data_IF_679620962725
#
_entry.id   IF_679620962725
#
_cell.length_a   1.000
_cell.length_b   1.000
_cell.length_c   1.000
_cell.angle_alpha   90.00
_cell.angle_beta   90.00
_cell.angle_gamma   90.00
#
_symmetry.space_group_name_H-M   'P 1'
#
loop_
_entity.id
_entity.type
_entity.pdbx_description
1 polymer ?
#
# COMPACT_ATOMS: atom_id res chain seq x y z
N UNK A 1 -10.62 -53.55 17.39
CA UNK A 1 -11.65 -53.32 17.34
C UNK A 1 -11.81 -51.16 17.13
N UNK A 2 -12.38 -51.00 16.14
CA UNK A 2 -11.91 -50.05 15.08
C UNK A 2 -12.53 -48.98 15.70
N UNK A 3 -11.86 -47.34 15.77
CA UNK A 3 -12.39 -46.15 16.17
C UNK A 3 -13.67 -45.47 15.17
N UNK A 4 -13.65 -46.30 14.12
CA UNK A 4 -14.40 -46.10 13.11
C UNK A 4 -15.82 -46.13 13.43
N UNK A 5 -16.39 -46.96 14.37
CA UNK A 5 -17.64 -47.19 14.51
C UNK A 5 -18.35 -46.25 15.68
N UNK A 6 -17.70 -45.31 16.09
CA UNK A 6 -18.14 -44.25 16.91
C UNK A 6 -18.45 -43.19 16.66
N UNK A 7 -17.78 -42.64 15.13
CA UNK A 7 -18.08 -41.34 14.45
C UNK A 7 -19.08 -41.90 13.70
N UNK A 8 -20.01 -42.92 13.07
CA UNK A 8 -20.96 -43.47 12.23
C UNK A 8 -22.08 -43.36 13.60
N UNK A 9 -22.09 -43.76 14.46
CA UNK A 9 -22.84 -43.79 15.23
C UNK A 9 -23.59 -42.61 15.94
N UNK A 10 -22.31 -41.36 15.75
CA UNK A 10 -22.73 -40.14 16.07
C UNK A 10 -23.67 -39.03 15.04
N UNK A 11 -23.14 -39.92 14.00
CA UNK A 11 -23.96 -39.45 12.61
C UNK A 11 -25.36 -39.73 12.51
N UNK A 12 -25.92 -41.11 13.07
CA UNK A 12 -27.13 -41.76 12.83
C UNK A 12 -28.10 -41.01 13.86
N UNK A 13 -27.36 -41.02 14.95
CA UNK A 13 -28.37 -40.57 16.36
C UNK A 13 -29.17 -39.28 16.11
N UNK A 14 -28.67 -38.17 14.76
CA UNK A 14 -29.88 -36.98 15.20
C UNK A 14 -29.80 -35.81 16.06
N UNK A 15 -28.60 -36.50 16.71
CA UNK A 15 -28.49 -34.65 17.59
C UNK A 15 -27.53 -33.55 17.27
N UNK A 16 -27.89 -32.67 16.37
CA UNK A 16 -27.92 -31.81 16.09
C UNK A 16 -27.57 -30.53 17.14
N UNK A 17 -27.91 -31.10 18.28
CA UNK A 17 -27.25 -30.37 19.68
C UNK A 17 -25.70 -30.29 20.39
N UNK A 18 -25.04 -31.08 19.40
CA UNK A 18 -23.65 -31.30 19.90
C UNK A 18 -22.43 -30.41 18.87
N UNK A 19 -23.17 -29.71 18.04
CA UNK A 19 -21.98 -28.82 17.49
C UNK A 19 -22.57 -27.39 18.23
N UNK A 20 -21.73 -27.09 19.00
CA UNK A 20 -21.70 -26.13 19.79
C UNK A 20 -21.38 -24.85 18.30
N UNK A 21 -22.96 -24.54 17.71
CA UNK A 21 -22.88 -23.85 17.14
C UNK A 21 -22.88 -21.93 17.93
N UNK A 22 -23.43 -22.00 19.06
CA UNK A 22 -23.32 -20.96 20.22
C UNK A 22 -21.84 -20.65 20.05
N UNK A 23 -20.78 -21.17 19.94
CA UNK A 23 -19.45 -20.94 20.07
C UNK A 23 -19.37 -20.17 18.55
N UNK A 24 -19.32 -20.44 17.65
CA UNK A 24 -19.64 -19.14 16.70
C UNK A 24 -20.20 -18.02 15.74
N UNK A 25 -21.19 -17.68 16.92
CA UNK A 25 -22.04 -16.37 16.79
C UNK A 25 -21.73 -15.29 17.83
N UNK A 26 -20.38 -15.33 18.54
CA UNK A 26 -20.22 -14.41 19.65
C UNK A 26 -18.77 -13.95 19.15
N UNK A 27 -18.13 -13.91 17.90
CA UNK A 27 -17.26 -12.68 17.23
C UNK A 27 -18.38 -11.93 16.52
N UNK A 28 -18.95 -10.88 17.59
CA UNK A 28 -19.29 -9.49 16.76
C UNK A 28 -18.22 -9.21 16.12
N UNK A 29 -18.09 -8.75 14.72
CA UNK A 29 -17.28 -8.03 13.80
C UNK A 29 -16.44 -7.06 14.65
N UNK A 30 -15.10 -7.04 14.54
CA UNK A 30 -14.74 -6.05 15.45
C UNK A 30 -14.33 -4.64 14.51
N UNK A 31 -15.09 -4.03 15.34
CA UNK A 31 -15.67 -2.88 14.55
C UNK A 31 -14.56 -2.17 13.27
N UNK A 32 -15.05 -1.93 11.98
CA UNK A 32 -14.69 -1.81 11.08
C UNK A 32 -13.87 -0.18 11.11
N UNK A 33 -12.94 -0.22 11.91
CA UNK A 33 -12.45 1.36 12.12
C UNK A 33 -11.81 1.95 10.81
N UNK A 34 -12.57 2.38 9.86
CA UNK A 34 -12.27 3.03 8.53
C UNK A 34 -11.66 4.36 8.55
N UNK A 35 -11.28 5.17 9.92
CA UNK A 35 -11.13 5.87 10.35
C UNK A 35 -9.81 6.91 9.94
N UNK A 36 -8.90 5.96 9.14
CA UNK A 36 -7.63 6.09 8.38
C UNK A 36 -6.86 4.95 7.96
N UNK A 37 -6.70 4.87 6.83
CA UNK A 37 -5.62 3.98 5.85
C UNK A 37 -4.47 3.40 6.72
N UNK A 38 -3.98 2.35 6.43
CA UNK A 38 -3.23 1.09 7.75
C UNK A 38 -1.64 1.89 7.90
N UNK A 39 -1.09 1.88 7.97
CA UNK A 39 0.53 2.01 7.60
C UNK A 39 0.91 0.69 8.29
N UNK A 40 2.48 0.38 8.08
CA UNK A 40 2.94 -0.67 8.96
C UNK A 40 2.43 -0.53 10.68
N UNK A 41 2.28 0.32 11.24
CA UNK A 41 1.50 0.36 12.81
C UNK A 41 0.28 -0.43 13.22
N UNK A 42 -0.57 0.32 12.23
CA UNK A 42 -2.22 -0.59 12.08
C UNK A 42 -2.14 -1.84 11.66
N UNK A 43 -1.24 -2.35 10.85
CA UNK A 43 -1.26 -3.64 10.48
C UNK A 43 -0.81 -4.53 11.58
N UNK A 44 0.32 -4.18 12.16
CA UNK A 44 0.65 -5.25 12.52
C UNK A 44 -0.19 -5.21 14.12
N UNK A 45 -0.97 -4.16 14.48
CA UNK A 45 -1.80 -4.25 15.25
C UNK A 45 -2.83 -4.72 14.95
N UNK A 46 -3.39 -4.80 13.87
CA UNK A 46 -4.51 -5.43 13.87
C UNK A 46 -3.80 -7.16 13.74
N UNK A 47 -2.85 -7.40 12.87
CA UNK A 47 -2.16 -8.86 12.97
C UNK A 47 -2.37 -9.49 14.37
N UNK A 48 -1.68 -8.49 15.37
CA UNK A 48 -1.23 -8.82 16.68
C UNK A 48 -2.72 -9.15 17.42
N UNK A 49 -3.76 -8.19 17.39
CA UNK A 49 -5.33 -8.85 17.69
C UNK A 49 -5.81 -9.64 17.43
N UNK A 50 -5.75 -10.07 15.90
CA UNK A 50 -6.31 -11.42 15.20
C UNK A 50 -5.03 -12.63 15.65
N UNK A 51 -4.23 -12.66 16.32
CA UNK A 51 -3.36 -13.83 16.38
C UNK A 51 -2.72 -14.13 15.17
N UNK A 52 -2.64 -13.45 14.33
CA UNK A 52 -2.37 -14.04 13.18
C UNK A 52 -0.55 -13.71 12.79
N UNK A 53 0.15 -14.71 12.79
CA UNK A 53 1.70 -14.63 12.55
C UNK A 53 1.86 -13.91 11.45
N UNK A 54 3.16 -13.64 10.94
CA UNK A 54 3.85 -12.85 9.63
C UNK A 54 3.60 -13.88 8.53
N UNK A 55 4.21 -15.00 8.91
CA UNK A 55 4.16 -16.75 8.06
C UNK A 55 2.95 -16.59 7.60
N UNK A 56 1.86 -16.61 8.31
CA UNK A 56 -0.14 -17.16 8.05
C UNK A 56 -0.59 -15.87 6.89
N UNK A 57 0.21 -14.45 7.40
CA UNK A 57 -0.10 -13.20 6.56
C UNK A 57 0.38 -13.53 5.03
N UNK A 58 1.58 -13.34 5.30
CA UNK A 58 2.52 -14.08 3.89
C UNK A 58 1.85 -14.65 2.79
N UNK A 59 1.87 -16.10 3.65
CA UNK A 59 1.04 -17.19 2.72
C UNK A 59 0.11 -16.46 2.33
N UNK A 60 -0.91 -16.19 3.04
CA UNK A 60 -2.55 -15.45 2.65
C UNK A 60 -2.23 -14.54 1.45
N UNK A 61 -1.24 -13.92 1.56
CA UNK A 61 -1.03 -13.10 0.63
C UNK A 61 -0.25 -13.72 -0.85
N UNK A 62 0.53 -14.91 -0.77
CA UNK A 62 1.07 -15.70 -1.77
C UNK A 62 2.83 -14.42 -2.10
N UNK A 63 3.17 -13.66 -0.64
CA UNK A 63 3.77 -12.91 -0.76
C UNK A 63 5.68 -13.93 -0.28
N UNK A 64 6.51 -13.98 -0.63
CA UNK A 64 7.28 -14.29 -0.28
C UNK A 64 7.81 -13.80 1.51
N UNK A 65 8.28 -14.35 2.40
CA UNK A 65 8.54 -13.68 3.36
C UNK A 65 9.51 -12.69 3.68
N UNK A 66 10.34 -12.43 2.36
CA UNK A 66 11.51 -11.63 1.80
C UNK A 66 10.73 -10.48 1.80
N UNK A 67 10.01 -10.12 1.25
CA UNK A 67 8.75 -8.86 0.81
C UNK A 67 8.47 -8.61 2.43
N UNK A 68 8.19 -8.65 3.30
CA UNK A 68 7.47 -8.66 4.70
C UNK A 68 8.53 -7.36 5.08
N UNK A 69 9.65 -7.57 5.47
CA UNK A 69 10.01 -5.66 6.20
C UNK A 69 9.76 -4.85 4.82
N UNK A 70 9.70 -5.08 3.48
CA UNK A 70 9.40 -4.11 2.74
C UNK A 70 8.13 -3.51 2.60
N UNK A 71 7.09 -4.17 3.42
CA UNK A 71 5.71 -3.80 3.78
C UNK A 71 5.85 -3.03 5.16
N UNK A 72 6.54 -3.72 6.25
CA UNK A 72 6.36 -3.18 7.43
C UNK A 72 7.60 -2.36 7.81
N UNK A 73 8.85 -2.08 7.47
CA UNK A 73 9.81 -1.33 7.87
C UNK A 73 10.07 -0.32 6.90
N UNK A 74 10.63 -0.43 5.44
CA UNK A 74 11.06 0.52 4.68
C UNK A 74 11.22 -0.43 3.28
N UNK A 75 10.42 0.54 2.91
CA UNK A 75 10.13 -0.09 1.25
C UNK A 75 10.85 0.13 0.35
N UNK A 76 11.11 -0.55 -1.16
CA UNK A 76 11.95 -0.80 -2.13
C UNK A 76 12.18 0.61 -2.48
N UNK A 77 11.42 2.09 -2.14
CA UNK A 77 11.81 3.21 -2.88
C UNK A 77 12.30 3.72 -1.40
N UNK A 78 12.91 3.39 -0.56
CA UNK A 78 13.22 3.85 0.84
C UNK A 78 12.11 5.12 1.41
N UNK A 79 10.67 4.52 1.77
CA UNK A 79 9.96 5.15 2.57
C UNK A 79 9.56 4.26 3.72
N UNK A 80 9.29 5.39 5.16
CA UNK A 80 9.47 5.00 6.13
C UNK A 80 7.70 4.17 6.38
N UNK A 81 7.93 2.81 6.14
CA UNK A 81 6.11 2.06 6.20
C UNK A 81 5.79 2.54 7.63
N UNK A 82 6.19 2.75 8.75
CA UNK A 82 5.83 3.70 10.05
C UNK A 82 4.61 4.22 9.78
N UNK A 83 5.08 5.30 8.62
CA UNK A 83 4.31 6.66 8.30
C UNK A 83 3.75 6.31 7.19
N UNK A 84 4.11 5.67 6.56
CA UNK A 84 3.19 5.53 4.67
C UNK A 84 2.22 4.34 4.83
N UNK A 85 1.07 5.11 4.64
CA UNK A 85 -0.25 3.85 4.16
C UNK A 85 0.58 2.74 3.55
N UNK A 86 0.31 1.46 3.49
CA UNK A 86 0.30 0.12 2.93
C UNK A 86 -1.05 0.26 1.64
N UNK A 87 0.19 -0.89 1.26
CA UNK A 87 -1.06 -1.44 -0.17
C UNK A 87 -2.67 -1.38 -0.33
N UNK A 88 -3.62 -0.58 -0.60
CA UNK A 88 -4.73 -0.65 -0.55
C UNK A 88 -5.10 -2.31 -0.47
N UNK A 89 -4.56 -3.10 -0.82
CA UNK A 89 -4.88 -4.78 -1.32
C UNK A 89 -4.35 -4.98 -0.32
N UNK A 90 -3.12 -5.01 0.47
CA UNK A 90 -2.59 -5.53 1.53
C UNK A 90 -3.65 -5.05 2.97
N UNK A 91 -4.38 -3.85 2.93
CA UNK A 91 -5.11 -2.76 3.86
C UNK A 91 -6.52 -4.17 4.13
N UNK A 92 -7.29 -3.87 2.29
CA UNK A 92 -8.33 -4.62 2.12
C UNK A 92 -7.76 -5.87 2.96
N UNK A 93 -7.24 -6.83 2.50
CA UNK A 93 -7.03 -8.26 2.79
C UNK A 93 -7.14 -8.14 4.35
N UNK A 94 -6.10 -7.48 4.92
CA UNK A 94 -6.06 -7.32 6.86
C UNK A 94 -7.36 -7.01 7.32
N UNK A 95 -8.15 -6.01 6.79
CA UNK A 95 -9.27 -5.55 7.11
C UNK A 95 -10.38 -7.09 6.71
N UNK A 96 -10.71 -7.63 5.80
CA UNK A 96 -11.31 -8.36 5.46
C UNK A 96 -11.38 -9.60 6.37
N UNK A 97 -9.93 -9.83 6.30
CA UNK A 97 -9.39 -10.99 7.38
C UNK A 97 -10.00 -10.95 8.92
N UNK A 98 -9.36 -9.75 9.60
CA UNK A 98 -9.63 -9.58 10.44
C UNK A 98 -11.16 -9.68 11.05
N UNK A 99 -11.97 -9.29 10.12
CA UNK A 99 -13.44 -9.23 10.08
C UNK A 99 -14.39 -10.43 10.20
N UNK A 100 -13.45 -11.37 9.23
CA UNK A 100 -14.31 -12.68 8.70
C UNK A 100 -12.58 -14.06 9.22
N UNK A 101 -12.02 -14.01 10.08
CA UNK A 101 -11.09 -14.56 10.21
C UNK A 101 -10.88 -16.12 9.32
N UNK A 102 -12.31 -16.41 9.16
CA UNK A 102 -12.57 -18.17 8.75
C UNK A 102 -12.35 -18.42 7.11
N UNK A 103 -12.18 -17.18 6.93
CA UNK A 103 -12.16 -16.89 5.11
C UNK A 103 -10.57 -16.72 4.79
N UNK A 104 -9.46 -16.66 5.07
CA UNK A 104 -8.33 -17.57 4.92
C UNK A 104 -8.06 -18.14 4.13
N UNK A 105 -6.79 -18.14 3.62
CA UNK A 105 -7.06 -18.88 1.85
C UNK A 105 -6.17 -20.34 2.18
N UNK A 106 -6.83 -20.84 1.24
CA UNK A 106 -5.80 -22.08 0.63
C UNK A 106 -6.17 -23.05 -0.78
N UNK A 107 -6.74 -21.81 -1.23
CA UNK A 107 -7.05 -22.20 -2.84
C UNK A 107 -7.32 -20.91 -3.80
N UNK A 108 -6.74 -20.43 -4.69
CA UNK A 108 -7.27 -18.93 -5.52
C UNK A 108 -8.20 -19.52 -6.05
N UNK A 109 -9.00 -18.54 -6.14
CA UNK A 109 -9.84 -18.43 -7.73
C UNK A 109 -10.07 -17.10 -8.53
N UNK A 110 -10.29 -17.04 -9.44
CA UNK A 110 -10.20 -15.89 -10.84
C UNK A 110 -11.21 -14.75 -10.47
N UNK A 111 -10.79 -13.45 -11.00
CA UNK A 111 -11.90 -12.41 -11.55
C UNK A 111 -13.17 -12.91 -11.95
N UNK A 112 -13.24 -13.69 -12.97
CA UNK A 112 -14.14 -14.15 -13.63
C UNK A 112 -15.31 -15.06 -12.58
N UNK A 113 -14.57 -15.76 -11.75
CA UNK A 113 -15.16 -16.47 -11.09
C UNK A 113 -15.99 -15.23 -9.80
N UNK A 114 -15.45 -14.12 -10.06
CA UNK A 114 -16.02 -13.32 -8.83
C UNK A 114 -17.21 -12.16 -9.62
N UNK A 115 -16.63 -12.27 -10.65
CA UNK A 115 -17.71 -11.16 -11.56
C UNK A 115 -18.80 -12.31 -11.49
N UNK A 116 -18.81 -13.06 -11.80
CA UNK A 116 -19.99 -14.64 -12.54
C UNK A 116 -21.32 -14.52 -10.99
N UNK A 117 -20.65 -14.08 -9.60
CA UNK A 117 -21.08 -14.46 -8.30
C UNK A 117 -21.74 -13.33 -7.76
N UNK A 118 -20.88 -12.31 -8.37
CA UNK A 118 -21.04 -10.58 -7.69
C UNK A 118 -21.99 -9.81 -8.95
N UNK A 119 -21.65 -10.44 -9.82
CA UNK A 119 -22.30 -9.56 -11.01
C UNK A 119 -22.30 -7.98 -11.51
N UNK A 120 -20.87 -7.40 -10.41
CA UNK A 120 -20.32 -6.62 -10.12
C UNK A 120 -19.68 -6.05 -11.73
N UNK A 121 -19.92 -4.46 -12.14
CA UNK A 121 -19.10 -3.68 -12.98
C UNK A 121 -17.63 -3.78 -12.74
N UNK A 122 -17.13 -3.34 -14.01
CA UNK A 122 -15.82 -2.71 -14.17
C UNK A 122 -15.19 -1.62 -13.04
N UNK A 123 -16.01 -0.51 -12.50
CA UNK A 123 -15.74 0.58 -11.04
C UNK A 123 -15.93 -0.68 -9.95
N UNK A 124 -16.94 -1.01 -10.10
CA UNK A 124 -17.22 -1.81 -8.75
C UNK A 124 -15.97 -2.72 -8.79
N UNK A 125 -15.51 -3.29 -9.37
CA UNK A 125 -14.40 -4.07 -9.15
C UNK A 125 -13.24 -3.66 -8.66
N UNK A 126 -13.04 -2.15 -9.53
CA UNK A 126 -11.89 -1.18 -9.40
C UNK A 126 -12.00 -0.67 -7.84
N UNK A 127 -12.77 -0.55 -7.47
CA UNK A 127 -13.46 -0.37 -6.21
C UNK A 127 -12.79 -1.55 -4.95
N UNK A 128 -13.16 -2.47 -5.12
CA UNK A 128 -13.21 -3.76 -4.09
C UNK A 128 -12.01 -4.46 -4.73
N UNK A 129 -11.30 -4.23 -5.52
CA UNK A 129 -9.93 -5.01 -5.62
C UNK A 129 -8.90 -4.41 -5.74
N UNK A 130 -8.99 -3.01 -5.13
CA UNK A 130 -8.07 -1.79 -4.67
C UNK A 130 -7.35 -1.52 -6.08
N UNK A 131 -7.79 -1.61 -7.34
CA UNK A 131 -7.49 -1.53 -8.75
C UNK A 131 -8.08 -0.20 -9.57
N UNK A 132 -6.89 0.04 -10.53
CA UNK A 132 -7.42 0.97 -11.44
C UNK A 132 -8.34 0.45 -12.56
N UNK A 133 -9.36 1.10 -13.34
CA UNK A 133 -10.33 0.38 -14.05
C UNK A 133 -9.81 0.06 -14.95
N UNK A 134 -9.00 0.32 -15.88
CA UNK A 134 -8.18 0.07 -17.10
C UNK A 134 -7.18 -0.98 -16.92
N UNK A 135 -6.39 -1.20 -15.51
CA UNK A 135 -6.11 -2.77 -15.06
C UNK A 135 -7.71 -4.16 -14.63
N UNK A 136 -8.68 -3.40 -14.59
CA UNK A 136 -10.04 -4.18 -14.40
C UNK A 136 -10.28 -4.87 -15.57
N UNK A 137 -10.59 -3.75 -16.70
CA UNK A 137 -10.48 -4.05 -18.06
C UNK A 137 -9.98 -5.24 -18.71
N UNK A 138 -8.87 -5.04 -18.51
CA UNK A 138 -7.85 -5.55 -19.17
C UNK A 138 -7.85 -7.21 -18.43
N UNK A 139 -8.08 -7.20 -17.26
CA UNK A 139 -8.11 -8.54 -16.34
C UNK A 139 -9.14 -9.23 -16.87
N UNK A 140 -10.09 -8.64 -17.26
CA UNK A 140 -11.83 -9.01 -18.13
C UNK A 140 -11.60 -9.64 -19.59
N UNK A 141 -10.64 -8.89 -20.16
CA UNK A 141 -10.66 -8.93 -21.78
C UNK A 141 -9.77 -9.35 -22.14
N UNK A 142 -8.77 -9.62 -21.61
CA UNK A 142 -7.61 -9.70 -22.14
C UNK A 142 -7.14 -11.51 -22.38
N UNK A 143 -6.71 -12.16 -23.54
CA UNK A 143 -6.28 -13.33 -23.02
C UNK A 143 -5.59 -14.15 -22.11
N UNK A 144 -4.73 -13.42 -22.04
CA UNK A 144 -3.52 -13.23 -20.88
C UNK A 144 -3.71 -12.22 -19.79
N UNK A 145 -4.54 -12.57 -19.09
CA UNK A 145 -4.89 -11.67 -18.20
C UNK A 145 -3.40 -11.52 -16.88
N UNK A 146 -2.92 -10.77 -17.62
CA UNK A 146 -1.68 -9.86 -16.33
C UNK A 146 -2.12 -9.53 -14.72
N UNK A 147 -2.26 -10.25 -13.86
CA UNK A 147 -2.64 -9.82 -12.59
C UNK A 147 -1.54 -10.08 -11.68
N UNK A 148 -1.13 -8.69 -10.86
CA UNK A 148 -0.16 -9.32 -9.87
C UNK A 148 -0.95 -10.12 -8.57
N UNK A 149 -0.04 -11.08 -8.06
CA UNK A 149 -0.06 -11.67 -7.04
C UNK A 149 -0.97 -11.47 -5.77
N UNK A 150 -1.05 -9.92 -5.75
CA UNK A 150 -1.48 -9.38 -4.26
C UNK A 150 -3.00 -9.34 -4.87
N UNK A 151 -3.23 -8.82 -6.06
CA UNK A 151 -4.97 -8.70 -6.64
C UNK A 151 -5.23 -9.96 -6.49
N UNK A 152 -4.85 -10.81 -7.28
CA UNK A 152 -5.16 -12.33 -7.14
C UNK A 152 -6.15 -12.99 -6.05
N UNK A 153 -5.65 -12.19 -5.19
CA UNK A 153 -5.96 -13.21 -3.58
C UNK A 153 -6.86 -12.41 -2.85
N UNK A 154 -7.05 -11.07 -3.24
CA UNK A 154 -7.80 -10.22 -2.97
C UNK A 154 -9.15 -10.67 -3.35
N UNK A 155 -9.14 -11.05 -4.84
CA UNK A 155 -10.10 -11.52 -5.38
C UNK A 155 -10.85 -12.59 -5.55
N UNK A 156 -9.66 -13.66 -4.61
CA UNK A 156 -10.00 -14.80 -4.02
C UNK A 156 -10.76 -14.62 -2.71
N UNK A 157 -9.94 -14.21 -1.68
CA UNK A 157 -10.81 -13.93 -0.65
C UNK A 157 -11.98 -13.07 -1.34
N UNK A 158 -12.54 -12.21 -1.86
CA UNK A 158 -13.68 -11.66 -2.06
C UNK A 158 -14.68 -12.48 -2.50
N UNK A 159 -14.33 -13.26 -3.26
CA UNK A 159 -14.96 -14.70 -3.90
C UNK A 159 -15.48 -15.30 -2.41
N UNK A 160 -14.40 -15.93 -1.68
CA UNK A 160 -15.18 -16.93 -0.70
C UNK A 160 -16.32 -16.14 -0.11
N UNK A 161 -15.90 -15.11 0.68
CA UNK A 161 -16.97 -14.21 1.32
C UNK A 161 -18.29 -13.92 0.81
N UNK A 162 -18.45 -14.24 -0.33
CA UNK A 162 -19.64 -14.08 -1.24
C UNK A 162 -20.22 -15.65 -0.76
N UNK A 163 -19.46 -16.52 -1.90
CA UNK A 163 -19.56 -17.82 -2.29
C UNK A 163 -19.86 -19.05 -1.14
N UNK A 164 -19.16 -18.56 -0.59
CA UNK A 164 -18.83 -19.40 1.19
C UNK A 164 -19.54 -19.05 1.61
N UNK A 165 -19.40 -17.62 2.49
CA UNK A 165 -19.64 -17.20 3.84
C UNK A 165 -20.83 -16.21 3.58
N UNK A 166 -21.16 -16.42 2.16
CA UNK A 166 -22.72 -15.47 1.78
C UNK A 166 -22.72 -14.62 2.52
N UNK A 167 -21.58 -13.80 2.87
CA UNK A 167 -21.12 -12.17 3.15
C UNK A 167 -22.30 -11.48 2.29
N UNK A 168 -23.33 -10.44 2.26
CA UNK A 168 -24.14 -9.58 1.09
C UNK A 168 -22.62 -8.82 0.25
N UNK A 169 -22.66 -9.37 -0.97
CA UNK A 169 -21.95 -8.17 -1.96
C UNK A 169 -21.22 -6.95 -1.91
N UNK A 170 -23.02 -6.10 -1.24
CA UNK A 170 -23.24 -5.15 -1.18
C UNK A 170 -22.16 -4.31 0.53
N UNK A 171 -22.53 -5.49 1.05
CA UNK A 171 -21.17 -5.32 2.37
C UNK A 171 -19.65 -4.44 1.87
N UNK A 172 -19.36 -5.99 1.24
CA UNK A 172 -17.67 -6.03 0.33
C UNK A 172 -17.62 -4.20 -0.28
N UNK A 173 -18.69 -3.82 -1.14
CA UNK A 173 -18.60 -3.02 -1.71
C UNK A 173 -18.69 -1.66 -1.10
N UNK A 174 -19.63 -1.64 0.24
CA UNK A 174 -19.57 -0.34 0.92
C UNK A 174 -18.51 0.12 2.16
N UNK A 175 -17.55 -1.41 2.04
CA UNK A 175 -16.17 -1.48 2.58
C UNK A 175 -15.05 -0.62 2.05
N UNK A 176 -15.17 -0.92 0.62
CA UNK A 176 -14.36 -0.22 -0.37
C UNK A 176 -14.61 1.27 -0.62
N UNK A 177 -15.83 1.73 -0.86
CA UNK A 177 -15.90 2.70 -1.68
C UNK A 177 -15.89 3.56 0.34
N UNK A 178 -16.11 2.83 1.31
CA UNK A 178 -15.50 3.89 2.50
C UNK A 178 -14.61 3.84 3.29
N UNK A 179 -13.53 3.22 2.66
CA UNK A 179 -12.48 2.90 2.54
C UNK A 179 -11.48 4.51 2.15
N UNK A 180 -11.93 4.60 0.66
CA UNK A 180 -11.78 5.28 -0.57
C UNK A 180 -12.13 6.89 -0.15
N UNK A 181 -13.77 6.48 0.24
CA UNK A 181 -14.07 8.20 0.76
C UNK A 181 -13.35 8.52 1.99
N UNK A 182 -13.07 7.79 3.06
CA UNK A 182 -11.95 8.41 4.22
C UNK A 182 -10.58 8.72 3.74
N UNK A 183 -9.96 7.87 2.60
CA UNK A 183 -8.66 8.15 2.11
C UNK A 183 -8.74 10.00 1.58
N UNK A 184 -9.67 9.85 0.59
CA UNK A 184 -9.75 11.32 0.12
C UNK A 184 -10.10 12.33 1.25
N UNK A 185 -10.89 12.36 1.92
CA UNK A 185 -11.31 13.00 3.25
C UNK A 185 -9.99 13.74 3.75
N UNK A 186 -8.87 12.83 3.53
CA UNK A 186 -7.64 13.52 4.70
C UNK A 186 -6.48 13.51 2.96
N UNK A 187 -6.20 14.78 2.87
CA UNK A 187 -5.80 15.57 1.83
C UNK A 187 -4.11 15.08 1.29
N UNK A 188 -3.76 13.89 2.00
CA UNK A 188 -2.24 13.07 1.83
C UNK A 188 -2.80 12.32 1.00
N UNK A 189 -3.49 11.64 1.11
CA UNK A 189 -3.85 10.11 0.09
C UNK A 189 -4.54 10.32 -0.49
N UNK A 190 -5.28 11.75 -1.12
CA UNK A 190 -6.33 11.77 -1.80
C UNK A 190 -6.29 10.81 -3.03
N UNK A 191 -6.67 10.16 -3.57
CA UNK A 191 -6.28 9.50 -4.96
C UNK A 191 -7.05 9.90 -6.38
N UNK A 192 -6.09 9.27 -7.37
CA UNK A 192 -6.54 10.00 -8.92
C UNK A 192 -7.54 9.09 -9.18
N UNK A 193 -8.94 9.89 -9.71
CA UNK A 193 -10.21 9.12 -10.42
C UNK A 193 -9.88 8.34 -10.92
N UNK A 194 -10.55 6.77 -10.74
CA UNK A 194 -10.65 5.78 -11.44
C UNK A 194 -9.26 5.18 -11.02
N UNK A 195 -8.49 5.20 -10.26
CA UNK A 195 -7.13 4.92 -9.47
C UNK A 195 -7.52 4.70 -8.05
N UNK A 196 -6.37 3.70 -7.39
CA UNK A 196 -5.96 3.72 -6.27
C UNK A 196 -5.02 4.55 -5.85
N UNK A 197 -4.13 4.98 -6.68
CA UNK A 197 -2.60 5.56 -6.67
C UNK A 197 -3.25 7.15 -6.31
N UNK A 198 -2.78 7.57 -4.94
CA UNK A 198 -2.50 8.76 -4.24
C UNK A 198 -1.58 10.00 -5.01
N UNK A 199 -2.15 11.11 -5.38
CA UNK A 199 -1.43 12.36 -5.61
C UNK A 199 0.17 12.12 -5.37
N UNK A 200 0.18 12.19 -3.62
CA UNK A 200 1.60 12.14 -2.89
C UNK A 200 2.02 11.25 -3.97
N UNK A 201 1.89 9.75 -3.61
CA UNK A 201 2.74 8.72 -4.61
C UNK A 201 3.17 8.90 -5.92
N UNK A 202 2.15 9.38 -6.94
CA UNK A 202 2.43 10.20 -8.16
C UNK A 202 3.54 11.09 -7.93
N UNK A 203 4.10 11.77 -7.11
CA UNK A 203 4.58 13.24 -6.98
C UNK A 203 5.81 12.50 -6.84
N UNK A 204 5.90 11.67 -5.76
CA UNK A 204 6.66 11.05 -4.76
C UNK A 204 7.64 10.32 -5.92
N UNK A 205 6.83 9.31 -7.10
CA UNK A 205 7.64 8.47 -7.97
C UNK A 205 8.04 9.26 -9.38
N UNK A 206 7.78 10.68 -9.39
CA UNK A 206 8.09 11.86 -10.29
C UNK A 206 9.52 12.52 -9.41
N UNK A 207 9.98 12.44 -8.03
CA UNK A 207 10.67 13.06 -7.67
C UNK A 207 11.76 11.79 -7.66
N UNK A 208 11.59 11.18 -7.47
CA UNK A 208 12.36 9.68 -7.24
C UNK A 208 13.24 9.81 -8.86
N UNK A 209 12.41 9.57 -10.29
CA UNK A 209 12.61 9.29 -11.18
C UNK A 209 13.56 10.54 -11.85
N UNK A 210 13.08 11.89 -11.01
CA UNK A 210 14.47 13.12 -11.05
C UNK A 210 15.78 12.83 -10.90
N UNK A 211 15.42 12.43 -9.48
CA UNK A 211 16.47 12.05 -8.50
C UNK A 211 17.78 11.17 -9.52
N UNK A 212 16.78 10.07 -9.97
CA UNK A 212 17.75 8.95 -10.66
C UNK A 212 18.57 9.47 -11.33
N UNK A 213 17.84 10.55 -12.53
CA UNK A 213 18.23 11.60 -13.53
C UNK A 213 19.36 11.92 -13.66
N UNK A 214 19.04 12.89 -12.25
CA UNK A 214 20.07 14.08 -11.90
C UNK A 214 21.19 13.42 -10.88
N UNK A 215 21.20 11.80 -10.44
CA UNK A 215 22.36 11.22 -10.91
C UNK A 215 23.33 10.22 -11.33
N UNK A 216 22.70 9.94 -12.63
CA UNK A 216 22.87 9.24 -13.72
C UNK A 216 23.78 10.29 -14.35
N UNK A 217 23.35 12.11 -14.35
CA UNK A 217 24.04 12.96 -15.03
C UNK A 217 25.11 13.29 -14.28
N UNK A 218 25.56 12.78 -13.14
CA UNK A 218 26.93 13.12 -12.79
C UNK A 218 27.79 12.10 -13.00
N UNK A 219 27.59 11.44 -14.30
CA UNK A 219 28.26 10.04 -14.71
C UNK A 219 29.41 9.53 -14.11
N UNK A 220 28.48 8.83 -12.75
CA UNK A 220 29.56 8.44 -11.89
C UNK A 220 30.17 6.75 -12.45
N UNK A 221 31.21 6.30 -12.02
CA UNK A 221 32.07 4.99 -12.33
C UNK A 221 30.80 4.16 -12.34
N UNK A 222 31.72 3.46 -13.74
CA UNK A 222 30.28 1.90 -13.56
C UNK A 222 30.51 1.16 -12.38
N UNK A 223 31.25 0.89 -11.68
CA UNK A 223 31.26 0.28 -10.41
C UNK A 223 29.87 0.43 -9.26
N UNK A 224 29.34 1.91 -9.35
CA UNK A 224 28.68 2.60 -8.55
C UNK A 224 27.20 1.95 -9.42
N UNK A 225 26.81 2.11 -10.61
CA UNK A 225 25.80 1.71 -11.65
C UNK A 225 25.56 0.65 -12.33
N UNK A 226 26.88 0.10 -12.24
CA UNK A 226 26.78 -1.33 -12.73
C UNK A 226 25.41 -2.12 -13.18
N UNK A 227 24.53 -2.24 -12.02
CA UNK A 227 23.45 -2.86 -11.81
C UNK A 227 22.48 -1.74 -11.18
N UNK A 228 20.87 -2.60 -12.07
CA UNK A 228 20.21 -1.59 -11.35
C UNK A 228 19.80 -1.71 -9.95
N UNK A 229 20.70 -2.81 -9.29
CA UNK A 229 20.33 -3.29 -7.62
C UNK A 229 21.34 -1.83 -6.88
N UNK A 230 22.49 -1.86 -7.46
CA UNK A 230 23.50 -0.81 -7.30
C UNK A 230 22.99 0.80 -7.48
N UNK A 231 22.14 1.03 -8.43
CA UNK A 231 21.66 2.52 -8.66
C UNK A 231 20.74 2.80 -7.30
N UNK A 232 19.70 1.61 -7.46
CA UNK A 232 18.48 1.79 -6.46
C UNK A 232 18.96 2.00 -5.19
N UNK A 233 20.16 1.22 -4.68
CA UNK A 233 20.85 1.46 -3.43
C UNK A 233 21.09 2.79 -3.19
N UNK A 234 21.69 3.26 -4.41
CA UNK A 234 22.57 4.84 -3.94
C UNK A 234 21.40 5.81 -3.95
N UNK A 235 20.02 5.72 -4.61
CA UNK A 235 18.72 6.49 -4.64
C UNK A 235 18.57 6.46 -3.21
N UNK A 236 18.30 5.40 -2.92
CA UNK A 236 17.96 4.68 -1.14
C UNK A 236 18.73 5.54 -0.63
N UNK A 237 19.84 5.72 -0.45
CA UNK A 237 20.88 5.99 0.34
C UNK A 237 20.77 7.54 0.40
N UNK A 238 20.57 8.18 -0.71
CA UNK A 238 20.30 9.58 -0.82
C UNK A 238 18.79 9.84 0.03
N UNK A 239 17.94 9.27 -0.48
CA UNK A 239 16.66 9.03 0.58
C UNK A 239 16.61 9.20 1.57
N UNK A 240 17.23 8.28 1.96
CA UNK A 240 17.88 8.08 3.42
C UNK A 240 18.59 8.63 4.41
N UNK A 241 19.30 9.89 3.39
CA UNK A 241 20.22 10.93 4.05
C UNK A 241 21.52 9.86 4.29
N UNK A 242 21.46 8.77 4.41
CA UNK A 242 22.77 8.20 4.45
C UNK A 242 24.40 8.52 3.83
N UNK A 243 24.01 9.62 2.50
CA UNK A 243 24.82 9.64 1.31
C UNK A 243 24.84 11.00 1.07
N UNK A 244 25.51 12.17 1.49
CA UNK A 244 25.95 13.31 1.38
C UNK A 244 25.90 13.68 -0.54
N UNK A 245 25.26 14.99 -0.66
CA UNK A 245 25.59 15.72 -1.95
C UNK A 245 27.58 15.83 -2.62
N UNK A 246 27.87 15.81 -1.39
CA UNK A 246 29.31 16.20 -1.72
C UNK A 246 29.80 14.58 -1.67
N UNK A 247 29.30 13.44 -1.18
CA UNK A 247 30.08 12.01 -1.74
C UNK A 247 29.74 11.32 -2.64
N UNK A 248 28.51 11.90 -3.53
CA UNK A 248 27.82 12.15 -4.92
C UNK A 248 29.13 13.18 -5.65
N UNK A 249 29.00 14.17 -5.51
CA UNK A 249 30.36 15.01 -6.86
C UNK A 249 31.58 14.65 -6.20
N UNK A 250 32.32 14.12 -5.36
CA UNK A 250 33.60 13.98 -5.15
C UNK A 250 33.57 12.86 -5.84
N UNK A 251 32.59 12.06 -6.40
CA UNK A 251 32.86 10.65 -7.32
C UNK A 251 32.18 10.91 -8.85
N UNK A 252 32.39 12.03 -9.61
CA UNK A 252 31.37 12.63 -10.67
C UNK A 252 32.81 12.76 -11.68
N UNK A 253 32.56 12.00 -12.36
CA UNK A 253 33.21 12.29 -13.56
C UNK A 253 33.39 13.46 -14.46
N UNK A 254 32.62 14.71 -14.18
CA UNK A 254 32.03 15.63 -14.94
C UNK A 254 33.55 16.33 -14.64
N UNK A 255 33.78 17.39 -15.43
CA UNK A 255 34.54 18.48 -15.46
C UNK A 255 34.17 19.85 -16.03
N UNK A 256 33.42 19.64 -15.94
CA UNK A 256 32.51 21.55 -16.36
C UNK A 256 32.47 21.35 -14.83
N UNK A 257 32.37 22.19 -14.20
CA UNK A 257 31.91 22.82 -12.80
C UNK A 257 30.85 23.44 -12.90
N UNK A 258 30.33 24.18 -13.97
CA UNK A 258 28.74 24.60 -14.12
C UNK A 258 27.86 23.47 -14.12
N UNK A 259 28.08 22.79 -14.82
CA UNK A 259 27.07 21.26 -14.70
C UNK A 259 27.02 20.96 -13.73
N UNK A 260 28.31 20.53 -12.85
CA UNK A 260 28.11 19.90 -11.61
C UNK A 260 27.76 20.80 -10.38
N UNK A 261 27.67 22.04 -10.52
CA UNK A 261 26.58 23.08 -9.66
C UNK A 261 24.79 23.40 -9.65
N UNK A 262 24.64 23.12 -11.18
CA UNK A 262 23.39 22.97 -11.47
C UNK A 262 23.21 21.23 -11.22
N UNK A 263 23.62 20.50 -11.24
CA UNK A 263 22.98 19.11 -10.62
C UNK A 263 23.29 19.02 -8.91
N UNK A 264 24.16 19.41 -8.57
CA UNK A 264 23.97 19.70 -6.96
C UNK A 264 23.07 20.53 -6.20
N UNK A 265 22.81 21.52 -6.81
CA UNK A 265 21.82 22.47 -6.66
C UNK A 265 20.13 21.75 -6.95
N UNK A 266 20.04 20.83 -7.96
CA UNK A 266 18.91 19.88 -7.93
C UNK A 266 18.97 19.03 -6.99
N UNK A 267 19.74 18.21 -6.89
CA UNK A 267 20.41 17.37 -5.83
C UNK A 267 19.51 17.54 -4.75
N UNK A 268 20.20 19.48 -3.96
CA UNK A 268 19.94 19.83 -2.80
C UNK A 268 18.71 20.24 -2.20
N UNK A 269 17.76 20.62 -3.95
CA UNK A 269 16.05 20.68 -3.90
C UNK A 269 15.24 19.53 -3.55
N UNK A 270 15.59 18.54 -4.41
CA UNK A 270 15.57 16.89 -4.03
C UNK A 270 15.40 16.37 -3.01
N UNK A 271 16.58 16.82 -1.94
CA UNK A 271 17.12 16.57 -0.69
C UNK A 271 15.67 17.52 0.35
N UNK A 272 15.78 18.68 0.12
CA UNK A 272 14.47 19.45 0.84
C UNK A 272 13.37 18.84 0.73
N UNK A 273 13.09 18.24 -0.32
CA UNK A 273 11.43 17.79 -1.01
C UNK A 273 11.06 16.81 -0.59
N UNK A 274 12.44 15.95 -0.25
CA UNK A 274 12.44 14.15 0.50
C UNK A 274 12.27 14.39 1.89
N UNK A 275 13.11 15.29 2.40
CA UNK A 275 13.12 15.55 3.93
C UNK A 275 11.70 16.29 4.17
N UNK A 276 11.04 17.67 3.76
CA UNK A 276 10.34 17.85 4.50
C UNK A 276 8.79 16.95 4.29
N UNK A 277 8.47 16.17 2.86
CA UNK A 277 7.55 15.43 2.33
C UNK A 277 7.53 14.20 3.64
N UNK A 278 8.93 13.71 3.98
CA UNK A 278 8.63 12.66 4.63
C UNK A 278 8.08 13.07 6.57
N UNK A 279 8.94 14.37 6.90
CA UNK A 279 8.38 14.89 8.18
C UNK A 279 6.80 14.94 8.17
N UNK A 280 6.66 15.43 6.76
CA UNK A 280 5.17 16.23 6.90
C UNK A 280 3.94 14.68 6.85
N UNK A 281 4.33 13.69 6.15
CA UNK A 281 3.80 12.65 6.61
C UNK A 281 3.77 11.93 8.28
N UNK A 282 5.13 12.35 8.47
CA UNK A 282 5.25 11.54 9.47
C UNK A 282 3.77 12.11 11.01
N UNK A 283 4.42 13.46 10.73
CA UNK A 283 3.48 14.41 11.63
C UNK A 283 1.66 14.44 11.21
N UNK A 284 1.59 14.23 10.11
CA UNK A 284 0.03 13.82 9.96
C UNK A 284 -0.27 12.35 10.25
N UNK A 285 0.54 11.54 10.36
CA UNK A 285 0.08 10.18 11.12
C UNK A 285 0.35 10.20 12.49
N UNK A 286 0.91 11.21 12.95
CA UNK A 286 0.74 10.84 14.74
C UNK A 286 0.07 11.98 15.00
N UNK A 287 -0.85 13.31 13.67
CA UNK A 287 -2.27 13.47 14.41
C UNK A 287 -3.16 12.87 13.89
N UNK A 288 -3.58 12.12 13.07
CA UNK A 288 -4.64 11.39 12.65
C UNK A 288 -4.84 10.46 13.20
N UNK A 289 -3.64 9.55 13.83
CA UNK A 289 -3.86 8.46 15.13
C UNK A 289 -3.99 9.15 16.54
N UNK A 290 -4.08 10.79 16.85
CA UNK A 290 -4.19 11.01 18.05
C UNK A 290 -5.56 11.54 17.96
N UNK A 291 -5.79 11.58 17.11
CA UNK A 291 -7.53 12.79 16.86
C UNK A 291 -8.52 10.88 15.97
N UNK A 292 -8.04 9.94 16.19
CA UNK A 292 -8.76 8.74 15.34
C UNK A 292 -9.38 9.03 13.73
N UNK A 293 -8.68 9.58 13.43
CA UNK A 293 -9.04 10.14 12.18
C UNK A 293 -9.98 11.69 11.90
N UNK A 294 -10.46 11.81 13.33
CA UNK A 294 -10.96 13.02 13.20
C UNK A 294 -10.29 14.39 12.62
N UNK A 295 -9.18 14.11 12.24
CA UNK A 295 -7.90 15.53 11.98
C UNK A 295 -8.26 16.12 10.98
N UNK A 296 -8.35 17.43 10.94
CA UNK A 296 -8.27 18.04 9.36
C UNK A 296 -6.68 18.84 9.37
N UNK A 297 -5.75 18.55 8.27
CA UNK A 297 -4.93 18.89 8.67
C UNK A 297 -4.58 20.48 8.55
N UNK A 298 -5.52 21.50 8.04
CA UNK A 298 -5.69 22.64 7.85
C UNK A 298 -5.64 23.60 9.43
N UNK A 299 -5.62 22.63 10.41
CA UNK A 299 -5.78 23.85 12.24
C UNK A 299 -4.17 22.73 12.54
N UNK A 300 -3.11 22.33 11.44
CA UNK A 300 -2.00 22.54 12.27
C UNK A 300 -0.84 23.46 11.56
N UNK A 301 -0.58 24.40 11.99
CA UNK A 301 0.49 25.23 11.84
C UNK A 301 1.91 24.74 11.06
N UNK A 302 2.15 23.47 12.33
CA UNK A 302 3.67 22.75 11.68
C UNK A 302 3.14 21.88 10.26
N UNK A 303 2.55 21.45 10.25
CA UNK A 303 1.73 20.66 9.32
C UNK A 303 1.85 21.41 7.90
N UNK A 304 1.33 22.91 8.16
CA UNK A 304 1.17 24.20 6.43
C UNK A 304 2.51 24.49 6.67
N UNK A 305 3.36 24.66 7.35
CA UNK A 305 4.76 25.00 7.45
C UNK A 305 5.49 23.82 6.17
N UNK A 306 5.36 22.63 6.59
CA UNK A 306 5.95 21.50 5.92
C UNK A 306 5.59 21.59 4.92
N UNK A 307 4.15 21.84 4.60
CA UNK A 307 3.18 21.98 3.13
C UNK A 307 3.92 22.80 2.29
N UNK A 308 4.23 24.33 3.06
CA UNK A 308 4.96 25.14 2.18
C UNK A 308 6.31 24.77 1.86
N UNK A 309 6.97 24.09 2.30
CA UNK A 309 8.54 23.92 2.34
C UNK A 309 8.42 22.83 0.92
N UNK A 310 7.98 22.35 0.89
CA UNK A 310 7.74 21.15 -0.20
C UNK A 310 7.37 21.89 -1.46
N UNK A 311 6.04 22.38 -1.15
CA UNK A 311 5.57 23.20 -2.38
C UNK A 311 7.00 24.03 -3.00
N UNK A 312 7.06 24.77 -2.24
CA UNK A 312 8.30 25.70 -2.70
C UNK A 312 9.25 24.74 -3.42
N UNK A 313 9.77 23.45 -2.98
CA UNK A 313 10.94 22.79 -3.31
C UNK A 313 10.12 22.29 -5.16
N UNK A 314 8.95 21.85 -4.74
CA UNK A 314 7.79 21.53 -5.91
C UNK A 314 7.84 22.26 -7.36
N UNK A 315 7.81 23.78 -6.81
CA UNK A 315 7.79 25.07 -7.65
C UNK A 315 8.94 25.10 -8.26
N UNK A 316 10.45 25.41 -7.79
CA UNK A 316 11.31 25.48 -8.13
C UNK A 316 12.13 24.34 -8.95
N UNK A 317 11.53 22.65 -8.46
CA UNK A 317 12.05 21.71 -9.41
C UNK A 317 10.87 21.40 -10.80
N UNK A 318 9.79 21.93 -10.96
CA UNK A 318 9.31 22.04 -11.58
C UNK A 318 9.25 23.26 -12.47
N UNK A 319 9.74 24.21 -12.64
CA UNK A 319 10.28 25.60 -13.30
C UNK A 319 11.63 24.83 -13.91
N UNK A 320 12.32 24.42 -13.16
CA UNK A 320 13.82 23.61 -13.92
C UNK A 320 13.19 22.64 -14.71
N UNK A 321 12.76 21.86 -14.16
CA UNK A 321 12.60 20.46 -15.17
C UNK A 321 10.36 20.37 -15.27
N UNK A 322 10.14 21.17 -16.53
CA UNK A 322 8.88 20.95 -16.41
C UNK A 322 7.92 19.50 -16.84
N UNK A 323 8.70 18.39 -16.86
CA UNK A 323 8.77 17.47 -17.76
C UNK A 323 8.17 16.47 -16.03
N UNK A 324 8.79 17.52 -14.79
CA UNK A 324 8.39 16.32 -13.41
C UNK A 324 7.54 17.78 -12.65
N UNK A 325 6.57 17.60 -13.07
CA UNK A 325 5.35 18.01 -12.23
C UNK A 325 5.37 17.54 -10.71
N UNK A 326 5.54 18.23 -9.70
CA UNK A 326 5.72 17.21 -8.45
C UNK A 326 4.51 17.90 -7.51
N UNK A 327 3.32 18.67 -7.97
CA UNK A 327 2.36 19.60 -7.48
C UNK A 327 1.56 18.53 -6.59
N UNK A 328 1.18 18.62 -5.65
CA UNK A 328 0.34 18.35 -4.61
C UNK A 328 -1.40 18.73 -4.34
#
# INVERSE_FOLDING_TARGET
MNSSDSLVSLLESGSLELLDLDGIVESQPASCDYNYGFTSVELLGVMAASGVTTGKFCSGLALPNTRWPKIVKVSDDARDMANEVTSPEIEMFARLTNVYPQAAPWTLKTISDLVKISGWSVKELSIVCASAENSVDKWLNEAQPTMDSQSAILIDLIYRLIDTYKIPKADILKMGLGMRANRNAHHIHEMEDGTWQSKSESSYRRARKLLRETIMSFGLPDELLKTVRLREKLIAEFILNTTSIQQIVSKSNLKDLTIVDELSDTLDRLRHWFDSRNEYHKLYMQYIRKYNGAFNPIQADDLQKLKICFDEASEFLTEKHPDFDLKY
#
